data_IF_204764650669
#
_entry.id   IF_204764650669
#
_cell.length_a   1.000
_cell.length_b   1.000
_cell.length_c   1.000
_cell.angle_alpha   90.00
_cell.angle_beta   90.00
_cell.angle_gamma   90.00
#
_symmetry.space_group_name_H-M   'P 1'
#
loop_
_entity.id
_entity.type
_entity.pdbx_description
1 polymer ?
#
# COMPACT_ATOMS: atom_id res chain seq x y z
N UNK A 1 1.34 -25.46 2.70
CA UNK A 1 0.42 -24.26 2.78
C UNK A 1 -0.19 -24.41 3.85
N UNK A 2 -0.04 -24.00 4.80
CA UNK A 2 -1.35 -23.64 6.25
C UNK A 2 -1.98 -22.75 5.48
N UNK A 3 -2.78 -23.40 5.95
CA UNK A 3 -4.50 -22.69 5.81
C UNK A 3 -4.71 -22.00 7.35
N UNK A 4 -4.75 -20.69 7.48
CA UNK A 4 -4.94 -20.37 9.07
C UNK A 4 -5.95 -21.10 9.22
N UNK A 5 -6.25 -20.94 10.81
CA UNK A 5 -7.29 -21.49 11.36
C UNK A 5 -8.66 -20.66 11.06
N UNK A 6 -9.60 -21.62 10.81
CA UNK A 6 -10.99 -21.01 10.28
C UNK A 6 -11.50 -19.82 11.26
N UNK A 7 -11.43 -18.17 11.37
CA UNK A 7 -11.72 -17.22 12.15
C UNK A 7 -10.60 -16.52 12.52
N UNK A 8 -9.00 -16.69 11.96
CA UNK A 8 -8.24 -15.98 12.08
C UNK A 8 -8.14 -14.92 11.14
N UNK A 9 -8.58 -13.55 11.68
CA UNK A 9 -8.34 -12.34 10.40
C UNK A 9 -7.30 -12.48 10.15
N UNK A 10 -6.41 -12.46 8.54
CA UNK A 10 -5.45 -12.16 8.06
C UNK A 10 -4.47 -10.78 8.02
N UNK A 11 -3.88 -10.96 8.30
CA UNK A 11 -2.94 -9.29 8.06
C UNK A 11 -3.17 -8.41 6.89
N UNK A 12 -3.60 -7.27 7.25
CA UNK A 12 -3.54 -6.18 6.92
C UNK A 12 -1.99 -5.81 5.90
N UNK A 13 -1.59 -5.73 4.86
CA UNK A 13 -0.51 -4.97 4.53
C UNK A 13 -0.35 -3.87 4.71
N UNK A 14 0.23 -2.70 5.04
CA UNK A 14 0.73 -0.88 5.01
C UNK A 14 1.78 -1.42 4.63
N UNK A 15 1.97 -0.17 3.01
CA UNK A 15 3.01 0.53 2.40
C UNK A 15 3.28 1.71 3.21
N UNK A 16 4.04 2.43 3.40
CA UNK A 16 4.19 3.81 3.11
C UNK A 16 4.47 4.08 4.70
N UNK A 17 4.46 3.15 5.68
CA UNK A 17 4.38 3.62 7.48
C UNK A 17 5.51 4.08 8.05
N UNK A 18 6.49 3.81 7.37
CA UNK A 18 8.10 4.94 7.88
C UNK A 18 7.89 6.18 6.82
N UNK A 19 7.20 6.91 6.08
CA UNK A 19 7.65 7.27 5.54
C UNK A 19 7.29 8.79 5.85
N UNK A 20 7.92 9.85 5.59
CA UNK A 20 8.07 11.31 6.13
C UNK A 20 7.20 11.88 5.84
N UNK A 21 6.53 12.00 4.75
CA UNK A 21 5.17 12.65 3.98
C UNK A 21 3.60 12.68 5.25
N UNK A 22 3.50 13.45 5.46
CA UNK A 22 2.33 13.42 6.02
C UNK A 22 1.66 11.95 7.27
N UNK A 23 2.84 11.52 7.82
CA UNK A 23 2.40 9.99 8.69
C UNK A 23 1.22 9.38 8.80
N UNK A 24 0.60 9.09 7.10
CA UNK A 24 -1.01 8.41 7.15
C UNK A 24 -0.81 7.46 7.64
N UNK A 25 0.44 6.59 6.72
CA UNK A 25 0.88 5.67 6.78
C UNK A 25 0.93 4.84 8.00
N UNK A 26 1.65 5.41 9.13
CA UNK A 26 1.57 5.03 10.49
C UNK A 26 0.41 4.91 11.42
N UNK A 27 -0.41 6.40 10.94
CA UNK A 27 -1.62 6.42 12.08
C UNK A 27 -2.41 5.36 11.10
N UNK A 28 -2.42 4.71 10.01
CA UNK A 28 -2.91 3.54 9.78
C UNK A 28 -2.88 2.57 10.06
N UNK A 29 -1.43 2.15 10.27
CA UNK A 29 -1.23 0.87 11.38
C UNK A 29 -1.36 1.38 13.00
N UNK A 30 -1.41 2.43 13.04
CA UNK A 30 -1.88 2.61 14.21
C UNK A 30 -3.26 2.35 15.06
N UNK A 31 -4.76 3.11 13.66
CA UNK A 31 -5.73 2.67 14.00
C UNK A 31 -5.87 1.21 13.96
N UNK A 32 -5.55 0.37 13.00
CA UNK A 32 -5.63 -0.98 12.79
C UNK A 32 -5.16 -1.50 13.70
N UNK A 33 -4.08 -1.27 14.86
CA UNK A 33 -3.72 -2.30 16.06
C UNK A 33 -4.38 -1.79 16.83
N UNK A 34 -4.93 -0.64 16.98
CA UNK A 34 -5.70 -0.10 18.04
C UNK A 34 -7.16 -0.99 18.15
N UNK A 35 -7.74 -1.70 17.51
CA UNK A 35 -8.83 -2.38 16.55
C UNK A 35 -8.38 -3.54 16.70
N UNK A 36 -7.49 -4.13 17.21
CA UNK A 36 -6.58 -5.62 17.38
C UNK A 36 -6.85 -6.48 15.98
N UNK A 37 -6.70 -5.46 15.13
CA UNK A 37 -6.79 -6.27 13.60
C UNK A 37 -5.13 -6.63 13.46
N UNK A 38 -4.58 -7.73 12.61
CA UNK A 38 -3.35 -8.19 12.48
C UNK A 38 -2.89 -7.13 11.19
N UNK A 39 -1.63 -6.59 11.76
CA UNK A 39 -1.21 -5.70 10.77
C UNK A 39 0.37 -6.34 10.51
N UNK A 40 1.08 -6.30 8.87
CA UNK A 40 2.15 -6.01 8.46
C UNK A 40 2.10 -5.32 8.00
N UNK A 41 3.69 -3.53 8.75
CA UNK A 41 3.79 -3.03 7.90
C UNK A 41 5.35 -3.46 6.85
N UNK A 42 4.93 -2.55 5.53
CA UNK A 42 6.26 -3.33 5.23
C UNK A 42 7.33 -1.74 4.83
N UNK A 43 8.46 -1.73 5.07
CA UNK A 43 9.57 -0.38 5.11
C UNK A 43 10.23 -0.62 3.95
N UNK A 44 11.10 0.11 4.08
CA UNK A 44 12.30 0.20 3.01
C UNK A 44 13.70 -0.46 3.99
N UNK A 45 13.83 0.22 4.90
CA UNK A 45 14.73 0.43 5.83
C UNK A 45 14.52 -0.49 7.64
N UNK A 46 15.02 -1.04 8.08
CA UNK A 46 15.12 -1.26 9.46
C UNK A 46 15.86 -0.13 10.07
N UNK A 47 15.03 0.80 10.69
CA UNK A 47 15.34 1.81 11.18
C UNK A 47 14.60 2.33 12.46
N UNK A 48 14.89 3.42 13.47
CA UNK A 48 13.90 3.52 14.71
C UNK A 48 12.46 3.65 14.20
N UNK A 49 12.05 4.36 12.91
CA UNK A 49 10.73 4.16 12.27
C UNK A 49 9.80 2.70 12.14
N UNK A 50 11.03 1.81 11.69
CA UNK A 50 10.37 0.32 11.85
C UNK A 50 10.23 -0.35 13.77
N UNK A 51 11.18 0.11 14.22
CA UNK A 51 11.50 0.26 15.48
C UNK A 51 9.77 0.53 16.38
N UNK A 52 9.24 1.78 15.94
CA UNK A 52 8.21 2.46 16.32
C UNK A 52 6.78 1.81 16.03
N UNK A 53 6.67 1.10 14.66
CA UNK A 53 5.64 0.34 14.42
C UNK A 53 5.40 -1.37 14.80
N UNK A 54 6.94 -1.59 15.01
CA UNK A 54 6.95 -2.95 15.91
C UNK A 54 6.62 -2.80 17.34
N UNK A 55 6.45 -1.30 18.04
CA UNK A 55 6.06 -1.10 18.79
C UNK A 55 4.76 -1.04 19.14
N UNK A 56 3.86 -0.72 18.01
CA UNK A 56 2.30 -0.63 18.07
C UNK A 56 2.01 -2.32 17.53
N UNK A 57 2.85 -3.47 17.90
CA UNK A 57 2.37 -4.94 17.82
C UNK A 57 2.00 -5.55 16.29
N UNK A 58 2.90 -4.61 15.44
CA UNK A 58 2.65 -4.55 13.83
C UNK A 58 4.16 -5.48 13.36
N UNK A 59 3.66 -6.54 12.35
CA UNK A 59 4.75 -7.23 11.77
C UNK A 59 5.61 -6.20 10.83
N UNK A 60 6.64 -6.25 10.80
CA UNK A 60 7.52 -5.63 10.42
C UNK A 60 8.31 -6.58 9.18
N UNK A 61 8.34 -6.01 7.72
CA UNK A 61 9.12 -6.49 7.03
C UNK A 61 9.68 -5.61 6.21
N UNK A 62 11.10 -5.71 5.47
CA UNK A 62 11.81 -4.82 5.17
C UNK A 62 12.00 -5.39 3.77
N UNK A 63 11.72 -4.26 2.65
CA UNK A 63 11.19 -5.10 1.45
C UNK A 63 11.62 -3.52 0.31
N UNK A 64 11.74 -4.05 -0.75
CA UNK A 64 11.57 -2.25 -2.14
C UNK A 64 10.55 -3.28 -2.74
N UNK A 65 9.73 -1.60 -2.73
CA UNK A 65 8.50 -1.57 -3.35
C UNK A 65 8.17 -2.22 -5.24
N UNK A 66 9.44 -1.42 -5.48
CA UNK A 66 10.27 -1.78 -6.60
C UNK A 66 10.29 -3.19 -7.29
N UNK A 67 10.97 -4.21 -6.20
CA UNK A 67 10.75 -5.48 -6.22
C UNK A 67 9.87 -6.53 -6.22
N UNK A 68 9.68 -7.31 -7.51
CA UNK A 68 8.28 -8.38 -7.06
C UNK A 68 8.28 -9.28 -5.64
N UNK A 69 9.89 -9.53 -6.25
CA UNK A 69 10.03 -10.57 -5.12
C UNK A 69 9.35 -9.99 -3.71
N UNK A 70 10.18 -8.71 -3.03
CA UNK A 70 9.92 -8.74 -2.03
C UNK A 70 8.38 -7.93 -1.79
N UNK A 71 7.55 -7.61 -2.56
CA UNK A 71 6.27 -7.11 -2.64
C UNK A 71 5.27 -9.04 -2.31
N UNK A 72 6.01 -9.57 -3.55
CA UNK A 72 5.38 -11.26 -2.94
C UNK A 72 5.41 -11.46 -1.81
N UNK A 73 6.52 -11.60 -0.94
CA UNK A 73 7.09 -11.78 0.18
C UNK A 73 6.33 -11.06 1.55
N UNK A 74 5.96 -10.02 1.47
CA UNK A 74 5.68 -8.97 2.00
C UNK A 74 3.80 -9.22 2.24
N UNK A 75 3.27 -9.61 0.82
CA UNK A 75 2.24 -9.94 0.70
C UNK A 75 1.20 -11.30 0.65
N UNK A 76 2.69 -12.42 1.08
CA UNK A 76 1.99 -13.91 1.36
C UNK A 76 1.48 -13.78 3.00
N UNK A 77 0.32 -14.59 3.07
CA UNK A 77 -0.96 -14.55 3.69
C UNK A 77 -1.58 -13.62 4.38
N UNK A 78 -1.54 -12.50 3.27
CA UNK A 78 -2.47 -10.88 3.54
C UNK A 78 -3.61 -11.22 3.31
N UNK A 79 -4.47 -10.70 3.18
CA UNK A 79 -6.07 -10.79 2.96
C UNK A 79 -6.21 -9.22 2.33
N UNK A 80 -6.12 -8.04 2.65
CA UNK A 80 -6.17 -6.96 2.60
C UNK A 80 -4.96 -6.17 2.04
N UNK A 81 -4.62 -5.27 1.14
CA UNK A 81 -3.98 -3.95 1.33
C UNK A 81 -3.88 -2.98 1.07
N UNK A 82 -3.16 -2.01 2.39
CA UNK A 82 -3.03 -0.28 1.80
C UNK A 82 -1.74 -0.14 1.12
N UNK A 83 -1.73 0.60 0.14
CA UNK A 83 -1.02 1.43 -0.82
C UNK A 83 -0.76 2.59 -0.49
N UNK A 84 0.27 2.75 0.66
CA UNK A 84 0.45 4.64 0.28
C UNK A 84 2.66 4.95 0.30
N UNK A 85 2.69 5.61 -0.56
CA UNK A 85 4.23 5.62 -1.37
C UNK A 85 4.02 7.54 -1.18
N UNK A 86 5.21 7.52 -0.49
CA UNK A 86 5.34 9.57 -1.25
C UNK A 86 6.10 9.52 -2.65
N UNK A 87 5.41 10.25 -3.44
CA UNK A 87 5.71 10.82 -4.77
C UNK A 87 7.18 10.76 -5.30
N UNK A 88 7.91 9.88 -6.09
CA UNK A 88 8.98 10.31 -6.35
C UNK A 88 9.57 9.65 -7.36
N UNK A 89 10.53 9.40 -7.87
CA UNK A 89 11.24 9.35 -9.59
C UNK A 89 10.99 7.70 -9.61
N UNK A 90 10.81 6.78 -8.53
CA UNK A 90 10.34 5.31 -8.14
C UNK A 90 9.24 4.80 -8.57
N UNK A 91 7.96 6.22 -8.09
CA UNK A 91 6.41 6.26 -7.54
C UNK A 91 6.01 5.34 -8.24
N UNK A 92 6.05 5.70 -9.85
CA UNK A 92 5.43 4.66 -10.82
C UNK A 92 5.74 3.02 -10.76
N UNK A 93 6.73 2.95 -11.32
CA UNK A 93 7.43 1.93 -10.95
C UNK A 93 6.90 0.73 -9.66
N UNK A 94 7.27 1.41 -8.25
CA UNK A 94 6.57 0.65 -6.98
C UNK A 94 4.68 0.31 -7.41
N UNK A 95 4.28 1.75 -7.90
CA UNK A 95 2.72 1.54 -7.82
C UNK A 95 2.76 -0.13 -9.30
N UNK A 96 3.19 0.23 -10.32
CA UNK A 96 2.90 -1.26 -11.49
C UNK A 96 3.51 -2.31 -10.69
N UNK A 97 4.22 -2.31 -9.68
CA UNK A 97 5.46 -3.76 -9.14
C UNK A 97 4.06 -4.23 -8.19
N UNK A 98 3.97 -3.56 -7.57
CA UNK A 98 2.66 -3.81 -6.38
C UNK A 98 1.29 -4.49 -6.92
N UNK A 99 0.97 -3.51 -8.43
CA UNK A 99 -0.34 -3.71 -8.88
C UNK A 99 -0.12 -4.67 -9.53
N UNK A 100 1.03 -5.29 -9.66
CA UNK A 100 1.13 -6.82 -11.08
C UNK A 100 1.11 -7.91 -9.90
N UNK A 101 2.07 -7.92 -8.69
CA UNK A 101 1.70 -8.83 -8.09
C UNK A 101 1.02 -9.25 -7.35
N UNK A 102 -0.19 -7.98 -6.87
CA UNK A 102 -0.93 -8.31 -6.08
C UNK A 102 -2.34 -8.88 -7.34
N UNK A 103 -2.08 -8.62 -8.23
CA UNK A 103 -3.04 -9.43 -9.53
C UNK A 103 -2.32 -10.68 -9.75
N UNK A 104 -1.09 -11.23 -9.06
CA UNK A 104 -0.64 -12.42 -9.51
C UNK A 104 -1.19 -13.04 -8.07
N UNK A 105 -0.68 -12.64 -7.35
CA UNK A 105 -1.10 -12.99 -5.74
C UNK A 105 -3.35 -13.57 -5.51
N UNK A 106 -4.11 -12.75 -6.17
CA UNK A 106 -5.26 -13.09 -6.82
C UNK A 106 -5.95 -13.78 -5.48
N UNK A 107 -5.93 -12.63 -4.34
CA UNK A 107 -6.31 -13.40 -2.74
C UNK A 107 -6.74 -12.16 -2.54
N UNK A 108 -6.79 -11.11 -2.25
CA UNK A 108 -6.73 -9.73 -1.99
C UNK A 108 -8.33 -9.95 -1.93
N UNK A 109 -8.95 -9.09 -1.04
CA UNK A 109 -10.55 -8.86 -0.52
C UNK A 109 -10.67 -7.32 -1.01
N UNK A 110 -9.62 -6.78 -0.73
CA UNK A 110 -9.39 -5.14 -0.90
C UNK A 110 -7.74 -4.73 -0.83
N UNK A 111 -7.70 -3.38 -1.91
CA UNK A 111 -6.84 -2.89 -2.28
C UNK A 111 -6.99 -1.59 -2.04
N UNK A 112 -6.61 -0.85 -0.97
CA UNK A 112 -6.79 0.32 -0.54
C UNK A 112 -5.88 1.01 -1.03
N UNK A 113 -6.05 2.39 -2.14
CA UNK A 113 -4.78 3.19 -2.93
C UNK A 113 -5.21 4.79 -2.16
N UNK A 114 -3.97 4.99 -1.52
CA UNK A 114 -3.68 6.47 -1.01
C UNK A 114 -3.87 7.76 -2.57
N UNK A 115 -4.48 8.08 -3.12
CA UNK A 115 -4.54 9.20 -3.58
C UNK A 115 -4.55 10.18 -3.33
N UNK A 116 -5.16 11.35 -4.51
CA UNK A 116 -5.28 12.86 -3.28
C UNK A 116 -6.63 13.39 -4.83
N UNK A 117 -7.02 14.23 -3.80
CA UNK A 117 -8.50 14.87 -4.42
C UNK A 117 -8.78 15.58 -5.51
N UNK A 118 -7.50 16.34 -5.77
CA UNK A 118 -7.41 16.77 -7.20
C UNK A 118 -7.31 16.10 -8.14
N UNK A 119 -7.02 14.76 -8.59
CA UNK A 119 -7.24 13.42 -9.14
C UNK A 119 -8.77 13.41 -9.78
N UNK A 120 -9.98 13.52 -9.04
CA UNK A 120 -11.05 13.63 -9.39
C UNK A 120 -11.51 14.33 -9.96
N UNK A 121 -10.95 15.87 -10.14
CA UNK A 121 -11.06 16.60 -11.35
C UNK A 121 -9.87 16.14 -12.77
N UNK A 122 -9.22 15.71 -12.40
CA UNK A 122 -8.51 15.36 -14.18
C UNK A 122 -8.79 14.24 -15.09
N UNK A 123 -7.99 14.66 -15.83
CA UNK A 123 -8.96 13.78 -17.70
C UNK A 123 -7.37 13.58 -18.09
N UNK A 124 -7.73 12.66 -19.20
CA UNK A 124 -6.91 12.45 -20.09
C UNK A 124 -5.95 14.15 -20.86
N UNK A 125 -6.42 15.03 -20.71
CA UNK A 125 -6.23 15.72 -21.62
C UNK A 125 -6.01 17.45 -20.63
N UNK A 126 -5.76 17.12 -19.60
CA UNK A 126 -5.63 17.94 -18.33
C UNK A 126 -3.92 17.97 -18.04
N UNK A 127 -3.34 19.45 -18.23
CA UNK A 127 -1.97 19.48 -18.90
C UNK A 127 -1.09 19.96 -17.44
N UNK A 128 -2.64 21.21 -16.50
CA UNK A 128 -1.66 22.54 -15.65
C UNK A 128 -0.86 21.48 -14.61
N UNK A 129 -1.28 20.29 -14.06
CA UNK A 129 -1.02 19.50 -13.11
C UNK A 129 0.24 19.21 -12.72
N UNK A 130 0.69 19.25 -11.46
CA UNK A 130 1.72 18.74 -11.21
C UNK A 130 2.42 17.31 -11.59
N UNK A 131 3.78 17.02 -11.65
CA UNK A 131 4.06 15.34 -11.68
C UNK A 131 3.91 14.76 -11.00
N UNK A 132 3.41 15.25 -9.83
CA UNK A 132 2.64 14.74 -8.61
C UNK A 132 1.43 13.94 -8.76
N UNK A 133 0.82 15.06 -9.36
CA UNK A 133 -0.71 14.60 -9.14
C UNK A 133 -1.14 13.60 -10.70
N UNK A 134 -0.30 14.35 -11.85
CA UNK A 134 -0.07 13.36 -12.81
C UNK A 134 0.04 11.83 -12.58
N UNK A 135 1.23 11.17 -11.72
CA UNK A 135 1.64 10.16 -11.50
C UNK A 135 0.50 9.56 -10.48
N UNK A 136 -0.46 10.16 -9.36
CA UNK A 136 -1.51 9.64 -8.58
C UNK A 136 -2.91 9.70 -9.94
N UNK A 137 -2.46 10.28 -10.86
CA UNK A 137 -3.82 10.19 -11.86
C UNK A 137 -3.89 8.77 -12.47
N UNK A 138 -2.27 8.25 -13.21
CA UNK A 138 -2.09 7.15 -14.10
C UNK A 138 -2.37 6.02 -12.86
N UNK A 139 -1.66 6.13 -11.39
CA UNK A 139 -1.74 5.04 -11.07
C UNK A 139 -3.45 4.36 -10.79
N UNK A 140 -4.00 5.62 -11.00
CA UNK A 140 -5.68 5.17 -10.25
C UNK A 140 -6.22 4.77 -11.80
N UNK A 141 -5.65 5.17 -12.82
CA UNK A 141 -6.06 4.77 -14.27
C UNK A 141 -5.99 2.90 -14.33
N UNK A 142 -4.53 2.55 -14.22
CA UNK A 142 -3.62 1.12 -13.96
C UNK A 142 -4.50 0.53 -13.27
N UNK A 143 -5.11 1.01 -11.80
CA UNK A 143 -5.36 0.28 -10.52
C UNK A 143 -6.82 0.19 -10.86
N UNK A 144 -7.50 0.92 -11.73
CA UNK A 144 -8.80 0.97 -12.59
C UNK A 144 -8.94 -0.47 -13.55
N UNK A 145 -8.05 -0.61 -14.22
CA UNK A 145 -7.90 -2.10 -15.42
C UNK A 145 -7.25 -2.99 -14.63
N UNK A 146 -6.71 -3.06 -13.42
CA UNK A 146 -6.25 -3.91 -12.95
C UNK A 146 -7.06 -5.33 -12.82
N UNK A 147 -8.42 -5.09 -12.44
CA UNK A 147 -9.47 -6.26 -12.10
C UNK A 147 -9.00 -6.80 -10.47
N UNK A 148 -8.22 -5.81 -9.94
CA UNK A 148 -8.25 -6.15 -8.36
C UNK A 148 -8.90 -5.00 -7.96
N UNK A 149 -9.83 -5.27 -6.44
CA UNK A 149 -10.69 -5.35 -5.69
C UNK A 149 -10.51 -3.63 -5.36
N UNK A 150 -10.22 -2.83 -5.81
CA UNK A 150 -9.26 -1.27 -5.16
C UNK A 150 -10.69 -0.38 -4.93
N UNK A 151 -10.02 0.41 -3.75
CA UNK A 151 -10.89 1.59 -3.43
C UNK A 151 -10.20 2.52 -3.31
N UNK A 152 -10.52 3.70 -3.88
CA UNK A 152 -9.64 5.11 -3.97
C UNK A 152 -9.71 5.74 -2.96
N UNK A 153 -9.15 6.07 -2.10
CA UNK A 153 -8.98 7.78 -0.95
C UNK A 153 -8.29 8.59 -1.45
N UNK A 154 -9.18 9.41 -1.90
CA UNK A 154 -8.64 10.85 -2.43
C UNK A 154 -9.44 12.20 -1.00
N UNK A 155 -8.16 12.04 -0.42
CA UNK A 155 -8.03 12.78 0.86
C UNK A 155 -8.18 14.45 0.59
#
# INVERSE_FOLDING_TARGET
MDRPPEGSLLPILVTGAAGSVGAVGRTVVEILRQRDLPVRAMVRRDDERAEALRATGAEVVVGDLTRAGDVADALSGCGRMYFGMGVSAQYLEAAMTVAAVARAYGRLEAFVNMSQLTVSEMDLTSTSESVQQRHHWLVEQVLGWSGLPVVQIRP
#
